data_IF_826208277643
#
_entry.id   IF_826208277643
#
_cell.length_a   1.000
_cell.length_b   1.000
_cell.length_c   1.000
_cell.angle_alpha   90.00
_cell.angle_beta   90.00
_cell.angle_gamma   90.00
#
_symmetry.space_group_name_H-M   'P 1'
#
loop_
_entity.id
_entity.type
_entity.pdbx_description
1 polymer ?
#
# COMPACT_ATOMS: atom_id res chain seq x y z
N UNK A 1 1.98 10.18 -15.80
CA UNK A 1 1.01 9.72 -16.13
C UNK A 1 -0.34 10.37 -14.55
N UNK A 2 -1.56 10.15 -15.01
CA UNK A 2 -2.45 11.02 -14.21
C UNK A 2 -3.01 10.35 -13.67
N UNK A 3 -2.79 8.90 -13.14
CA UNK A 3 -3.06 8.14 -12.14
C UNK A 3 -1.90 6.89 -11.72
N UNK A 4 -1.81 7.09 -10.66
CA UNK A 4 -1.01 5.83 -9.98
C UNK A 4 -1.16 4.60 -9.03
N UNK A 5 -1.12 3.69 -9.38
CA UNK A 5 -1.55 2.61 -8.23
C UNK A 5 -0.10 2.01 -7.30
N UNK A 6 -0.69 1.41 -6.13
CA UNK A 6 0.32 1.37 -5.08
C UNK A 6 -0.51 0.51 -4.42
N UNK A 7 0.78 -0.93 -3.90
CA UNK A 7 0.04 -1.20 -3.37
C UNK A 7 1.51 -2.14 -1.88
N UNK A 8 0.70 -2.97 -0.98
CA UNK A 8 1.66 -3.32 -0.23
C UNK A 8 1.64 -5.05 0.35
N UNK A 9 2.44 -5.54 0.68
CA UNK A 9 2.36 -7.00 0.76
C UNK A 9 3.60 -7.24 1.74
N UNK A 10 3.49 -8.18 2.80
CA UNK A 10 4.39 -8.43 3.00
C UNK A 10 4.83 -10.35 2.68
N UNK A 11 5.79 -10.73 2.28
CA UNK A 11 6.12 -11.38 1.25
C UNK A 11 7.29 -12.70 2.01
N UNK A 12 6.92 -12.80 3.44
CA UNK A 12 7.60 -13.87 4.53
C UNK A 12 9.16 -14.42 4.04
N UNK A 13 9.98 -13.34 4.11
CA UNK A 13 11.21 -14.08 3.53
C UNK A 13 11.87 -14.25 1.98
N UNK A 14 10.36 -14.69 1.08
CA UNK A 14 10.39 -15.53 0.15
C UNK A 14 9.71 -16.99 -0.07
N UNK A 15 9.29 -17.25 1.37
CA UNK A 15 9.22 -18.63 1.42
C UNK A 15 7.10 -18.17 1.30
N UNK A 16 6.54 -19.34 1.14
CA UNK A 16 5.37 -20.00 1.66
C UNK A 16 5.36 -20.55 2.65
N UNK A 17 3.90 -20.64 2.87
CA UNK A 17 3.41 -20.65 4.64
C UNK A 17 3.54 -22.66 4.70
N UNK A 18 3.99 -22.77 3.77
CA UNK A 18 4.59 -24.50 3.79
C UNK A 18 6.32 -24.51 4.05
N UNK A 19 6.81 -23.07 4.48
CA UNK A 19 8.08 -22.96 4.13
C UNK A 19 9.06 -23.52 2.99
N UNK A 20 8.37 -23.06 1.59
CA UNK A 20 8.87 -23.52 0.31
C UNK A 20 9.42 -22.43 -0.32
N UNK A 21 10.71 -22.02 -1.21
CA UNK A 21 10.71 -21.40 -1.77
C UNK A 21 9.79 -20.65 -2.34
N UNK A 22 9.71 -19.43 -2.68
CA UNK A 22 8.16 -18.80 -3.61
C UNK A 22 8.70 -17.55 -4.49
N UNK A 23 9.88 -16.93 -4.82
CA UNK A 23 9.94 -15.69 -5.36
C UNK A 23 9.14 -15.88 -6.56
N UNK A 24 9.45 -17.30 -7.84
CA UNK A 24 8.47 -17.05 -8.93
C UNK A 24 7.17 -16.85 -8.58
N UNK A 25 6.52 -17.06 -7.72
CA UNK A 25 5.03 -17.38 -7.38
C UNK A 25 4.81 -15.45 -6.72
N UNK A 26 5.69 -15.12 -6.24
CA UNK A 26 5.17 -13.63 -5.59
C UNK A 26 5.94 -13.33 -7.07
N UNK A 27 6.52 -13.43 -7.95
CA UNK A 27 6.74 -12.44 -9.35
C UNK A 27 5.74 -12.59 -10.24
N UNK A 28 4.96 -13.58 -9.95
CA UNK A 28 3.26 -14.06 -10.99
C UNK A 28 2.69 -13.15 -10.46
N UNK A 29 2.40 -13.09 -9.11
CA UNK A 29 1.43 -12.34 -8.00
C UNK A 29 1.58 -10.89 -8.36
N UNK A 30 2.86 -10.59 -8.48
CA UNK A 30 2.87 -8.69 -8.65
C UNK A 30 3.31 -8.48 -9.64
N UNK A 31 3.28 -9.11 -10.96
CA UNK A 31 2.70 -9.27 -12.02
C UNK A 31 0.96 -9.08 -12.85
N UNK A 32 1.04 -9.65 -12.26
CA UNK A 32 -0.65 -9.94 -12.22
C UNK A 32 -1.03 -8.70 -11.56
N UNK A 33 -0.67 -8.25 -9.97
CA UNK A 33 -1.08 -7.24 -9.96
C UNK A 33 -0.90 -5.63 -10.74
N UNK A 34 0.07 -5.30 -11.32
CA UNK A 34 0.43 -4.68 -12.04
C UNK A 34 1.02 -3.14 -11.68
N UNK A 35 0.59 -3.05 -10.21
CA UNK A 35 1.24 -1.69 -9.75
C UNK A 35 1.96 -1.19 -9.92
N UNK A 36 1.91 0.15 -9.82
CA UNK A 36 3.26 1.25 -10.18
C UNK A 36 4.21 1.16 -9.39
N UNK A 37 3.95 1.25 -8.08
CA UNK A 37 4.64 1.24 -6.79
C UNK A 37 3.86 0.15 -5.84
N UNK A 38 5.13 -0.72 -5.20
CA UNK A 38 5.07 -2.31 -4.46
C UNK A 38 5.87 -1.59 -3.63
N UNK A 39 5.20 -1.89 -2.34
CA UNK A 39 6.00 -2.10 -0.95
C UNK A 39 5.84 -3.08 -0.24
N UNK A 40 7.11 -3.61 -0.47
CA UNK A 40 6.94 -5.35 0.38
C UNK A 40 7.60 -5.21 1.47
N UNK A 41 7.02 -6.18 2.17
CA UNK A 41 7.91 -6.11 3.74
C UNK A 41 8.00 -7.65 3.90
N UNK A 42 8.83 -7.54 5.33
CA UNK A 42 9.54 -9.00 5.93
C UNK A 42 10.48 -9.13 4.48
N UNK A 43 11.56 -8.84 3.83
CA UNK A 43 12.62 -8.58 2.87
C UNK A 43 13.86 -9.13 3.46
N UNK A 44 14.09 -9.14 4.30
CA UNK A 44 15.52 -9.02 5.09
C UNK A 44 16.50 -10.05 4.62
N UNK A 45 16.93 -11.15 3.59
CA UNK A 45 16.82 -11.82 3.22
C UNK A 45 18.30 -11.94 2.93
N UNK A 46 19.51 -11.34 2.38
CA UNK A 46 20.59 -11.34 2.36
C UNK A 46 21.32 -11.57 4.25
N UNK A 47 20.75 -12.79 4.68
CA UNK A 47 21.20 -13.47 6.14
C UNK A 47 21.23 -14.70 5.92
N UNK A 48 22.83 -15.11 6.05
CA UNK A 48 23.59 -16.36 5.60
C UNK A 48 22.31 -17.66 7.12
N UNK A 49 21.37 -17.61 7.52
CA UNK A 49 20.43 -18.52 7.61
C UNK A 49 18.81 -17.82 6.72
N UNK A 50 19.23 -17.40 5.81
CA UNK A 50 17.84 -17.30 4.67
C UNK A 50 18.71 -17.29 2.96
N UNK A 51 19.73 -17.91 3.08
CA UNK A 51 20.45 -18.54 2.04
C UNK A 51 21.44 -17.31 1.01
N UNK A 52 21.56 -15.72 2.48
CA UNK A 52 21.76 -14.92 1.56
C UNK A 52 21.35 -14.53 0.03
N UNK A 53 19.65 -14.62 -0.01
CA UNK A 53 19.27 -14.37 -1.06
C UNK A 53 19.26 -12.65 -1.22
N UNK A 54 19.44 -12.48 -2.44
CA UNK A 54 18.89 -10.67 -2.84
C UNK A 54 17.64 -10.47 -3.89
N UNK A 55 16.93 -10.82 -2.37
CA UNK A 55 15.05 -10.89 -3.01
C UNK A 55 14.72 -9.47 -4.29
N UNK A 56 15.26 -8.58 -3.79
CA UNK A 56 14.93 -7.10 -4.15
C UNK A 56 15.29 -6.81 -5.42
N UNK A 57 16.56 -6.99 -5.71
CA UNK A 57 17.54 -7.26 -6.71
C UNK A 57 16.92 -8.27 -7.84
N UNK A 58 16.54 -9.46 -7.51
CA UNK A 58 15.29 -10.81 -8.07
C UNK A 58 14.25 -9.91 -8.79
N UNK A 59 13.77 -9.36 -7.54
CA UNK A 59 12.49 -9.20 -8.21
C UNK A 59 12.05 -7.63 -9.10
N UNK A 60 13.14 -6.61 -8.93
CA UNK A 60 13.82 -5.96 -10.10
C UNK A 60 13.93 -6.11 -11.26
N UNK A 61 14.94 -7.37 -11.44
CA UNK A 61 14.87 -7.90 -12.71
C UNK A 61 14.35 -8.57 -13.53
N UNK A 62 13.00 -9.43 -12.73
CA UNK A 62 12.05 -10.06 -13.20
C UNK A 62 10.81 -9.15 -13.59
N UNK A 63 10.63 -7.74 -12.60
CA UNK A 63 9.62 -7.33 -12.95
C UNK A 63 9.43 -5.39 -13.87
N UNK A 64 11.07 -5.77 -14.57
CA UNK A 64 11.72 -4.42 -14.74
C UNK A 64 11.76 -3.27 -14.06
N UNK A 65 11.58 -3.44 -12.85
CA UNK A 65 11.04 -2.18 -11.90
C UNK A 65 12.51 -1.30 -11.20
N UNK A 66 12.83 -0.09 -10.93
CA UNK A 66 13.42 0.37 -10.26
C UNK A 66 12.95 0.07 -8.68
N UNK A 67 14.49 -0.49 -7.84
CA UNK A 67 14.16 -0.85 -6.52
C UNK A 67 14.93 -0.37 -5.25
N UNK A 68 14.71 -0.02 -4.30
CA UNK A 68 15.64 0.95 -2.91
C UNK A 68 15.51 0.10 -2.38
N UNK A 69 16.46 -0.11 -1.19
CA UNK A 69 16.55 -1.17 -0.07
C UNK A 69 15.81 -0.30 1.15
N UNK A 70 15.49 -0.93 2.19
CA UNK A 70 15.59 -0.30 3.43
C UNK A 70 16.65 -0.37 4.12
N UNK A 71 16.59 -0.11 5.80
CA UNK A 71 17.44 -0.38 6.24
C UNK A 71 18.22 -1.43 5.95
N UNK A 72 20.15 -1.59 6.54
CA UNK A 72 20.57 -3.18 6.06
C UNK A 72 19.75 -4.54 6.73
N UNK A 73 20.24 -5.43 6.56
CA UNK A 73 19.76 -6.45 7.44
C UNK A 73 20.78 -6.51 8.38
N UNK A 74 22.22 -6.35 8.76
CA UNK A 74 22.74 -5.78 9.43
C UNK A 74 22.05 -5.37 10.89
N UNK A 75 21.18 -4.11 10.60
CA UNK A 75 20.90 -3.50 11.37
C UNK A 75 19.14 -4.35 12.05
N UNK A 76 19.82 -5.47 11.90
CA UNK A 76 18.59 -6.42 12.38
C UNK A 76 17.11 -6.04 12.60
N UNK A 77 16.71 -5.94 11.56
CA UNK A 77 14.85 -5.39 11.54
C UNK A 77 14.53 -6.86 10.09
N UNK A 78 13.54 -7.06 10.29
CA UNK A 78 12.82 -7.82 8.98
C UNK A 78 12.61 -7.28 8.04
N UNK A 79 13.24 -6.03 7.12
CA UNK A 79 12.83 -5.17 5.99
C UNK A 79 11.57 -4.88 5.33
N UNK A 80 12.11 -3.82 4.51
CA UNK A 80 11.17 -2.95 3.85
C UNK A 80 12.02 -2.67 2.61
N UNK A 81 11.26 -3.24 1.53
CA UNK A 81 11.95 -2.76 0.20
C UNK A 81 10.23 -1.81 -0.65
N UNK A 82 11.44 -1.06 -1.69
CA UNK A 82 10.32 -0.33 -2.83
C UNK A 82 10.58 -0.87 -4.01
N UNK A 83 9.20 -1.46 -4.64
CA UNK A 83 9.79 -1.38 -6.29
C UNK A 83 9.16 -0.27 -7.17
N UNK A 84 9.29 0.22 -7.73
CA UNK A 84 8.73 1.10 -8.92
C UNK A 84 9.16 1.52 -10.41
N UNK A 85 7.93 1.45 -11.12
CA UNK A 85 7.57 1.48 -12.28
C UNK A 85 8.35 3.09 -12.92
N UNK A 86 8.40 3.90 -11.94
CA UNK A 86 8.94 5.09 -12.05
C UNK A 86 10.45 5.39 -11.63
N UNK A 87 11.34 5.94 -12.15
CA UNK A 87 12.72 6.31 -11.07
C UNK A 87 12.67 7.27 -9.78
N UNK A 88 13.42 6.20 -8.75
CA UNK A 88 13.52 6.71 -7.37
C UNK A 88 14.63 7.79 -7.34
N UNK A 89 13.89 8.83 -7.32
CA UNK A 89 15.11 10.00 -7.45
C UNK A 89 15.77 10.34 -6.02
N UNK A 90 15.10 10.76 -5.07
CA UNK A 90 15.58 10.09 -3.76
C UNK A 90 15.16 9.27 -2.26
N UNK A 91 15.86 8.68 -2.04
CA UNK A 91 15.33 8.10 -1.02
C UNK A 91 16.59 8.25 0.73
N UNK A 92 15.33 7.62 1.71
CA UNK A 92 16.00 8.27 2.98
C UNK A 92 15.28 6.99 3.75
N UNK A 93 16.04 6.15 4.34
CA UNK A 93 16.27 5.25 5.14
C UNK A 93 16.11 5.30 6.84
N UNK A 94 15.02 5.11 7.75
CA UNK A 94 14.86 4.81 9.17
C UNK A 94 14.90 4.00 9.50
N UNK A 95 15.12 3.69 10.95
CA UNK A 95 14.96 2.72 12.38
C UNK A 95 14.04 3.68 13.07
N UNK A 96 12.73 3.53 13.31
CA UNK A 96 11.87 3.72 14.29
C UNK A 96 12.22 3.77 15.03
N UNK A 97 11.72 4.44 16.25
CA UNK A 97 12.11 4.42 17.94
C UNK A 97 11.36 3.27 18.24
N UNK A 98 12.26 2.26 18.90
CA UNK A 98 11.77 0.92 19.74
C UNK A 98 12.80 0.89 20.50
N UNK A 99 12.25 1.06 21.81
CA UNK A 99 13.49 1.41 22.86
C UNK A 99 13.26 0.01 23.35
N UNK A 100 12.36 -0.70 23.59
CA UNK A 100 12.10 -2.34 23.66
C UNK A 100 11.82 -3.66 23.05
N UNK A 101 11.43 -3.11 22.36
CA UNK A 101 11.36 -4.51 21.17
C UNK A 101 11.69 -4.42 19.63
N UNK A 102 10.64 -4.52 19.06
CA UNK A 102 11.26 -4.84 17.14
C UNK A 102 11.79 -3.68 16.74
N UNK A 103 13.41 -3.62 16.07
CA UNK A 103 13.36 -2.28 14.94
C UNK A 103 12.74 -2.42 13.84
N UNK A 104 12.03 -1.30 13.97
CA UNK A 104 11.11 -0.88 12.89
C UNK A 104 11.51 -0.35 11.65
N UNK A 105 11.83 -1.27 9.96
CA UNK A 105 12.06 -0.65 9.28
C UNK A 105 11.64 0.60 8.25
N UNK A 106 11.83 2.04 8.24
CA UNK A 106 10.93 2.51 6.86
C UNK A 106 11.90 3.32 5.94
N UNK A 107 11.12 3.90 4.82
CA UNK A 107 11.62 4.32 3.50
C UNK A 107 10.63 5.07 3.68
N UNK A 108 11.47 6.65 3.04
CA UNK A 108 10.87 8.04 2.52
C UNK A 108 11.12 8.03 1.14
N UNK A 109 10.33 7.68 0.30
CA UNK A 109 11.23 7.41 -1.07
C UNK A 109 10.44 8.32 -2.03
N UNK A 110 11.02 8.97 -3.05
CA UNK A 110 10.17 10.76 -3.66
C UNK A 110 10.59 9.52 -4.83
N UNK A 111 9.15 9.76 -5.68
CA UNK A 111 9.54 8.83 -7.18
C UNK A 111 8.93 10.10 -8.10
N UNK A 112 9.38 9.84 -9.13
CA UNK A 112 9.72 10.81 -10.14
C UNK A 112 8.16 10.60 -11.15
N UNK A 113 7.30 10.71 -11.66
CA UNK A 113 6.60 10.72 -12.65
C UNK A 113 6.88 11.66 -13.54
N UNK A 114 6.01 11.45 -14.89
CA UNK A 114 6.14 12.15 -15.60
C UNK A 114 5.55 13.70 -15.80
N UNK A 115 4.71 14.14 -14.22
CA UNK A 115 3.90 15.17 -14.03
C UNK A 115 4.14 15.73 -13.07
N UNK A 116 4.65 15.09 -11.79
CA UNK A 116 4.93 15.33 -10.03
C UNK A 116 6.12 14.62 -9.65
N UNK A 117 6.52 14.61 -8.52
CA UNK A 117 7.32 13.86 -7.37
C UNK A 117 6.29 13.38 -6.71
N UNK A 118 6.37 12.44 -6.44
CA UNK A 118 5.26 11.66 -5.05
C UNK A 118 6.43 10.67 -3.93
N UNK A 119 6.16 11.15 -3.11
CA UNK A 119 6.54 10.79 -2.01
C UNK A 119 5.78 9.43 -1.49
N UNK A 120 6.65 8.40 -1.25
CA UNK A 120 6.28 7.06 -0.68
C UNK A 120 7.12 6.60 0.31
N UNK A 121 6.06 6.50 1.52
CA UNK A 121 6.44 5.34 2.36
C UNK A 121 6.27 3.78 2.44
N UNK A 122 7.07 3.31 2.91
CA UNK A 122 6.91 1.79 2.91
C UNK A 122 7.39 1.66 4.84
N UNK A 123 6.97 0.96 5.40
CA UNK A 123 6.96 0.81 6.71
C UNK A 123 6.87 -0.95 7.45
N UNK A 124 7.48 -1.38 8.32
CA UNK A 124 7.17 -2.35 8.80
C UNK A 124 7.17 -1.96 10.46
N UNK A 125 6.07 -1.48 10.93
CA UNK A 125 6.19 -1.57 12.24
C UNK A 125 6.57 -2.47 13.40
N UNK A 126 6.44 -2.07 14.52
CA UNK A 126 7.10 -3.37 15.81
C UNK A 126 5.58 -4.61 15.91
N UNK A 127 6.43 -5.59 16.32
CA UNK A 127 4.57 -6.42 16.80
C UNK A 127 3.73 -6.06 17.70
N UNK A 128 2.75 -6.55 17.63
CA UNK A 128 1.85 -5.59 19.16
C UNK A 128 2.39 -6.12 20.23
N UNK A 129 3.39 -6.98 20.66
CA UNK A 129 4.01 -7.11 22.13
C UNK A 129 4.18 -5.44 23.09
N UNK A 130 4.85 -4.42 22.35
CA UNK A 130 5.50 -3.62 22.82
C UNK A 130 4.90 -2.11 22.04
N UNK A 131 4.19 -2.02 23.52
CA UNK A 131 3.32 -1.19 22.82
C UNK A 131 3.69 0.71 22.85
N UNK A 132 4.90 0.93 23.60
CA UNK A 132 5.70 2.25 23.42
C UNK A 132 6.23 2.44 22.32
N UNK A 133 6.70 1.12 22.18
CA UNK A 133 7.52 1.63 20.63
C UNK A 133 6.06 1.39 19.52
N UNK A 134 5.28 0.67 19.50
CA UNK A 134 4.13 1.25 18.54
C UNK A 134 3.79 2.46 18.70
N UNK A 135 3.41 3.04 20.02
CA UNK A 135 3.64 4.59 19.92
C UNK A 135 4.30 5.93 19.51
N UNK A 136 5.34 5.33 19.38
CA UNK A 136 6.55 6.52 19.45
C UNK A 136 7.33 5.90 17.74
N UNK A 137 6.62 4.93 17.24
CA UNK A 137 6.90 4.45 15.88
C UNK A 137 5.72 5.30 14.91
N UNK A 138 4.27 5.30 15.30
CA UNK A 138 3.03 5.75 14.86
C UNK A 138 3.40 7.57 15.02
N UNK A 139 4.03 8.19 15.86
CA UNK A 139 4.27 9.41 16.32
C UNK A 139 5.41 9.87 15.42
N UNK A 140 6.14 9.14 14.67
CA UNK A 140 7.80 9.56 14.42
C UNK A 140 7.16 9.48 12.70
N UNK A 141 6.12 8.19 12.37
CA UNK A 141 5.56 8.25 11.16
C UNK A 141 4.73 9.56 10.55
N UNK A 142 4.11 9.83 11.60
CA UNK A 142 3.18 11.08 11.54
C UNK A 142 3.68 12.60 11.01
N UNK A 143 5.32 12.74 11.96
CA UNK A 143 5.48 13.90 11.55
C UNK A 143 6.17 13.63 9.96
N UNK A 144 6.62 12.56 9.91
CA UNK A 144 7.37 12.56 8.45
C UNK A 144 6.53 12.60 7.36
N UNK A 145 5.18 12.22 7.57
CA UNK A 145 4.20 12.58 6.65
C UNK A 145 3.59 14.28 6.53
N UNK A 146 3.41 14.49 7.69
CA UNK A 146 4.00 16.05 8.18
C UNK A 146 4.37 16.85 7.32
N UNK A 147 5.81 16.72 7.17
CA UNK A 147 6.99 17.21 6.91
C UNK A 147 6.94 17.09 5.60
N UNK A 148 6.32 16.14 4.76
CA UNK A 148 6.00 15.92 3.11
C UNK A 148 5.40 17.03 2.19
N UNK A 149 5.81 17.25 1.94
CA UNK A 149 5.07 18.80 0.68
C UNK A 149 4.57 18.05 -0.63
N UNK A 150 5.32 17.04 -0.94
CA UNK A 150 4.52 15.97 -1.94
C UNK A 150 3.20 15.77 -2.34
N UNK A 151 2.52 14.92 -2.92
CA UNK A 151 1.49 14.04 -2.77
C UNK A 151 2.28 12.64 -2.40
N UNK A 152 1.47 12.40 -0.90
CA UNK A 152 2.24 11.03 -0.25
C UNK A 152 0.91 9.95 -0.86
N UNK A 153 2.03 8.85 -0.80
CA UNK A 153 1.47 7.67 -0.39
C UNK A 153 2.02 6.44 0.82
N UNK A 154 1.20 6.10 2.03
CA UNK A 154 1.88 5.32 3.04
C UNK A 154 1.35 3.86 3.20
N UNK A 155 2.34 2.88 2.75
CA UNK A 155 2.51 1.77 2.40
C UNK A 155 2.97 0.96 4.06
N UNK A 156 1.85 0.48 4.66
CA UNK A 156 2.67 0.02 5.84
C UNK A 156 1.79 -1.29 6.54
N UNK A 157 2.68 -1.94 7.33
CA UNK A 157 2.20 -2.61 8.25
C UNK A 157 2.32 -2.41 9.39
N UNK A 158 1.25 -1.94 10.38
CA UNK A 158 1.14 -1.17 11.38
C UNK A 158 0.64 -1.95 12.61
N UNK A 159 -0.09 -3.39 12.43
CA UNK A 159 -0.04 -3.87 13.70
C UNK A 159 -1.38 -3.47 14.13
N UNK A 160 -2.17 -2.57 13.81
CA UNK A 160 -3.07 -2.29 14.93
C UNK A 160 -4.55 -2.16 14.05
N UNK A 161 -5.81 -2.40 14.65
CA UNK A 161 -7.25 -2.15 14.25
C UNK A 161 -7.03 -0.47 13.85
N UNK A 162 -8.40 -0.60 12.52
CA UNK A 162 -8.76 0.99 12.45
C UNK A 162 -9.30 1.70 14.45
N UNK A 163 -9.10 2.67 13.96
CA UNK A 163 -10.13 3.84 15.08
C UNK A 163 -8.87 3.48 16.46
N UNK A 164 -8.00 2.50 16.23
CA UNK A 164 -6.97 2.50 17.54
C UNK A 164 -6.29 3.68 17.83
N UNK A 165 -5.62 3.86 18.74
CA UNK A 165 -4.31 4.78 18.71
C UNK A 165 -3.61 5.04 17.87
N UNK A 166 -2.77 4.17 17.27
CA UNK A 166 -1.61 4.41 16.37
C UNK A 166 -2.51 4.59 15.08
N UNK A 167 -3.39 4.21 14.70
CA UNK A 167 -4.44 4.37 13.27
C UNK A 167 -5.01 6.04 13.31
N UNK A 168 -5.11 6.54 14.96
CA UNK A 168 -5.43 7.70 14.56
C UNK A 168 -4.46 8.70 14.51
N UNK A 169 -3.35 8.17 15.50
CA UNK A 169 -2.14 8.88 15.00
C UNK A 169 -1.99 9.56 13.65
N UNK A 170 -2.03 7.70 12.89
CA UNK A 170 -0.89 8.23 11.16
C UNK A 170 -2.24 8.53 10.76
N UNK A 171 -3.70 8.73 10.69
CA UNK A 171 -4.79 9.01 9.86
C UNK A 171 -5.03 10.65 10.12
N UNK A 172 -4.16 11.32 11.24
CA UNK A 172 -4.11 12.98 11.73
C UNK A 172 -3.12 13.35 10.71
N UNK A 173 -2.51 12.73 9.94
CA UNK A 173 -1.33 13.14 8.75
C UNK A 173 -1.73 13.05 7.30
N UNK A 174 -2.86 11.95 7.00
CA UNK A 174 -2.80 11.33 5.99
C UNK A 174 -4.56 10.91 5.67
N UNK A 175 -5.08 10.61 4.97
CA UNK A 175 -6.25 9.88 5.01
C UNK A 175 -6.24 8.52 4.87
N UNK A 176 -7.26 7.52 5.76
CA UNK A 176 -7.18 6.23 5.14
C UNK A 176 -8.02 6.06 3.66
N UNK A 177 -7.35 5.15 3.09
CA UNK A 177 -8.07 4.83 1.69
C UNK A 177 -9.96 4.22 1.82
N UNK A 178 -9.93 3.53 3.06
CA UNK A 178 -10.95 2.93 2.97
C UNK A 178 -11.19 3.04 4.66
N UNK A 179 -11.79 4.34 5.71
CA UNK A 179 -12.10 3.95 6.81
C UNK A 179 -13.24 3.04 7.04
N UNK A 180 -14.13 2.62 5.72
CA UNK A 180 -15.51 1.54 6.39
C UNK A 180 -14.65 0.09 6.31
N UNK A 181 -13.63 -0.35 6.22
CA UNK A 181 -12.94 -1.50 6.41
C UNK A 181 -12.27 -2.36 7.41
N UNK A 182 -12.91 -2.90 8.35
CA UNK A 182 -12.99 -2.62 9.93
C UNK A 182 -12.47 -3.85 10.07
N UNK A 183 -12.02 -4.77 9.25
CA UNK A 183 -11.34 -6.21 9.46
C UNK A 183 -9.63 -5.79 8.96
N UNK A 184 -9.05 -4.88 9.03
CA UNK A 184 -7.74 -4.60 8.99
C UNK A 184 -7.00 -4.62 9.87
N UNK A 185 -5.90 -5.00 9.94
CA UNK A 185 -5.24 -5.24 11.00
C UNK A 185 -3.56 -4.80 10.81
N UNK A 186 -3.50 -5.98 9.87
CA UNK A 186 -1.69 -6.05 9.80
C UNK A 186 -1.44 -4.36 8.37
N UNK A 187 -1.89 -4.43 7.36
CA UNK A 187 -1.82 -3.55 6.25
C UNK A 187 -2.82 -2.68 5.82
N UNK A 188 -2.05 -1.20 5.70
CA UNK A 188 -2.89 0.14 5.58
C UNK A 188 -2.27 0.70 4.39
N UNK A 189 -2.95 1.50 3.42
CA UNK A 189 -2.60 2.32 2.18
C UNK A 189 -3.24 3.68 3.27
N UNK A 190 -2.32 4.77 3.36
CA UNK A 190 -2.73 5.81 3.47
C UNK A 190 -2.14 7.09 2.64
N UNK A 191 -3.17 8.24 2.39
CA UNK A 191 -2.69 9.12 1.49
C UNK A 191 -2.92 11.14 1.43
N UNK A 192 -2.38 11.67 0.73
CA UNK A 192 -2.20 12.79 1.20
C UNK A 192 -2.34 13.11 -0.22
N UNK A 193 -2.49 14.78 -0.54
CA UNK A 193 -2.58 15.43 -1.65
C UNK A 193 -3.01 14.51 -3.07
N UNK A 194 -3.20 13.28 -2.84
CA UNK A 194 -4.19 12.74 -4.09
C UNK A 194 -5.52 12.51 -3.89
N UNK A 195 -6.21 11.98 -5.07
CA UNK A 195 -7.86 11.35 -5.40
C UNK A 195 -7.25 9.91 -5.18
N UNK A 196 -8.49 9.05 -4.14
CA UNK A 196 -8.18 7.68 -3.90
C UNK A 196 -9.57 7.58 -5.72
N UNK A 197 -9.31 6.69 -6.13
CA UNK A 197 -10.15 6.54 -7.48
C UNK A 197 -10.37 4.56 -7.17
N UNK A 198 -10.01 4.10 -6.57
CA UNK A 198 -10.03 1.85 -6.16
C UNK A 198 -9.18 1.57 -4.69
N UNK A 199 -9.84 0.46 -4.41
CA UNK A 199 -9.15 -0.06 -3.56
C UNK A 199 -9.39 -1.44 -3.53
N UNK A 200 -8.21 -2.37 -3.12
CA UNK A 200 -8.74 -3.80 -3.18
C UNK A 200 -7.93 -4.64 -2.09
N UNK A 201 -8.47 -5.85 -1.52
CA UNK A 201 -8.32 -6.50 -1.05
C UNK A 201 -7.89 -7.91 -1.84
N UNK A 202 -6.72 -8.61 -2.05
CA UNK A 202 -6.64 -9.65 -2.81
C UNK A 202 -5.94 -10.50 -1.46
N UNK A 203 -6.71 -11.80 -1.76
CA UNK A 203 -5.97 -13.21 -0.73
C UNK A 203 -4.80 -13.37 -0.89
N UNK A 204 -4.45 -13.79 0.53
CA UNK A 204 -2.69 -14.34 0.47
C UNK A 204 -2.86 -15.89 -0.16
N UNK A 205 -3.56 -16.31 -1.16
CA UNK A 205 -4.05 -17.32 -1.68
C UNK A 205 -2.90 -18.82 -1.15
N UNK A 206 -2.14 -19.11 0.12
CA UNK A 206 -1.18 -19.73 1.24
C UNK A 206 -0.06 -19.34 0.53
N UNK A 207 0.31 -18.56 -0.06
CA UNK A 207 1.45 -18.03 -0.39
C UNK A 207 1.92 -16.96 1.02
N UNK A 208 1.38 -15.97 1.56
CA UNK A 208 1.92 -15.62 2.73
C UNK A 208 0.76 -16.02 3.82
N UNK A 209 0.77 -15.30 4.90
CA UNK A 209 -0.40 -15.13 6.05
C UNK A 209 -1.25 -14.06 5.67
N UNK A 210 -0.64 -13.29 4.96
CA UNK A 210 -1.22 -11.82 5.43
C UNK A 210 -1.55 -11.51 3.57
N UNK A 211 -2.64 -10.79 3.12
CA UNK A 211 -3.30 -10.21 2.19
C UNK A 211 -2.11 -9.51 1.74
N UNK A 212 -2.75 -8.99 0.03
CA UNK A 212 -2.43 -7.88 -0.59
C UNK A 212 -3.05 -6.69 -0.57
N UNK A 213 -2.80 -6.02 -0.63
CA UNK A 213 -3.87 -4.54 -0.26
C UNK A 213 -3.23 -3.51 -1.96
N UNK A 214 -4.41 -3.18 -2.50
CA UNK A 214 -3.55 -2.28 -3.86
C UNK A 214 -4.80 -0.76 -3.59
N UNK A 215 -4.15 0.04 -3.99
CA UNK A 215 -5.09 1.11 -4.35
C UNK A 215 -4.46 2.05 -5.44
N UNK A 216 -5.44 2.73 -6.20
CA UNK A 216 -5.55 3.44 -7.11
C UNK A 216 -5.61 5.04 -6.74
N UNK A 217 -4.88 5.90 -7.70
CA UNK A 217 -5.34 7.63 -7.20
C UNK A 217 -5.45 8.21 -8.24
N UNK A 218 -6.01 9.58 -8.57
CA UNK A 218 -5.43 9.94 -9.40
C UNK A 218 -4.98 11.07 -8.75
N UNK A 219 -3.64 12.03 -9.75
CA UNK A 219 -3.02 12.94 -9.51
C UNK A 219 -3.90 14.28 -9.89
N UNK A 220 -4.23 15.26 -8.71
CA UNK A 220 -4.90 16.48 -8.70
C UNK A 220 -3.38 17.40 -9.92
N UNK A 221 -4.67 17.96 -10.67
CA UNK A 221 -3.83 18.48 -11.61
C UNK A 221 -3.82 20.32 -11.15
N UNK A 222 -4.82 20.91 -10.17
CA UNK A 222 -4.80 21.99 -9.00
C UNK A 222 -4.66 21.53 -7.51
N UNK A 223 -4.41 22.76 -6.51
CA UNK A 223 -4.35 22.72 -5.75
C UNK A 223 -5.82 22.51 -4.97
N UNK A 224 -6.93 23.27 -6.06
CA UNK A 224 -8.31 23.33 -5.18
C UNK A 224 -9.02 21.57 -6.39
N UNK A 225 -8.96 20.51 -5.17
CA UNK A 225 -9.63 19.47 -5.93
C UNK A 225 -10.17 18.91 -4.33
N UNK A 226 -11.71 17.89 -5.05
CA UNK A 226 -12.11 17.30 -4.07
C UNK A 226 -12.06 16.00 -4.46
N UNK A 227 -11.77 15.41 -2.72
CA UNK A 227 -11.67 13.71 -2.71
C UNK A 227 -13.11 12.75 -3.33
N UNK A 228 -12.80 11.99 -3.71
CA UNK A 228 -14.15 11.13 -4.43
C UNK A 228 -14.39 10.28 -2.81
N UNK A 229 -15.52 10.56 -2.69
CA UNK A 229 -16.75 10.57 -1.54
C UNK A 229 -18.28 8.85 -2.31
N UNK A 230 -18.15 9.20 -3.13
CA UNK A 230 -19.35 8.21 -3.71
C UNK A 230 -18.38 6.89 -4.10
N UNK A 231 -19.07 5.63 -3.47
CA UNK A 231 -18.25 4.55 -3.12
C UNK A 231 -19.32 3.14 -3.94
N UNK A 232 -18.40 2.69 -4.94
CA UNK A 232 -19.56 1.30 -6.03
C UNK A 232 -18.78 0.16 -6.06
N UNK A 233 -18.90 -0.94 -6.21
CA UNK A 233 -18.47 -2.23 -6.14
C UNK A 233 -19.03 -3.16 -7.68
N UNK A 234 -19.08 -1.86 -8.13
CA UNK A 234 -19.89 -2.67 -10.04
C UNK A 234 -19.03 -1.56 -10.90
N UNK A 235 -18.27 -2.71 -11.34
CA UNK A 235 -17.11 -2.03 -12.60
C UNK A 235 -17.93 -1.18 -13.36
N UNK A 236 -19.00 -1.56 -13.82
CA UNK A 236 -19.99 -1.14 -15.56
C UNK A 236 -20.14 0.26 -14.94
N UNK A 237 -20.12 1.01 -13.48
CA UNK A 237 -20.39 2.36 -12.95
C UNK A 237 -19.11 3.07 -13.28
N UNK A 238 -17.38 2.52 -13.40
CA UNK A 238 -15.98 3.11 -13.73
C UNK A 238 -15.86 3.60 -15.16
N UNK A 239 -15.99 4.50 -15.74
CA UNK A 239 -15.87 4.92 -17.03
C UNK A 239 -15.18 4.82 -17.59
N UNK A 240 -14.11 5.37 -16.54
CA UNK A 240 -12.21 5.01 -17.53
C UNK A 240 -11.76 3.34 -17.38
N UNK A 241 -12.07 2.66 -17.94
CA UNK A 241 -11.56 1.23 -18.23
C UNK A 241 -10.13 0.58 -17.35
N UNK A 242 -9.24 1.53 -17.48
CA UNK A 242 -7.96 1.79 -16.83
C UNK A 242 -8.01 1.47 -15.34
N UNK A 243 -8.92 1.99 -14.92
CA UNK A 243 -8.73 2.04 -13.42
C UNK A 243 -9.24 1.02 -12.36
N UNK A 244 -9.62 -0.01 -13.48
CA UNK A 244 -10.60 -1.31 -13.25
C UNK A 244 -9.14 -2.19 -12.59
N UNK A 245 -9.33 -2.93 -11.49
CA UNK A 245 -8.89 -4.13 -11.14
C UNK A 245 -8.26 -5.20 -12.27
N UNK A 246 -7.23 -6.16 -12.55
CA UNK A 246 -6.85 -7.12 -12.92
C UNK A 246 -8.05 -8.07 -12.80
N UNK A 247 -8.93 -8.14 -13.79
CA UNK A 247 -9.97 -9.42 -13.59
C UNK A 247 -9.72 -10.99 -13.55
N UNK A 248 -8.02 -11.27 -13.51
CA UNK A 248 -7.79 -12.88 -12.60
C UNK A 248 -8.00 -13.17 -11.79
N UNK A 249 -8.11 -11.64 -10.70
CA UNK A 249 -8.46 -11.55 -9.13
C UNK A 249 -9.87 -11.86 -9.46
N UNK A 250 -10.70 -11.88 -9.77
CA UNK A 250 -11.75 -12.38 -9.64
C UNK A 250 -12.97 -11.11 -9.79
N UNK A 251 -14.14 -11.28 -9.72
CA UNK A 251 -14.61 -10.23 -9.04
C UNK A 251 -15.26 -9.77 -7.48
N UNK A 252 -16.30 -8.46 -6.96
CA UNK A 252 -16.17 -8.16 -6.10
C UNK A 252 -16.86 -9.73 -5.23
N UNK A 253 -16.33 -9.52 -3.94
CA UNK A 253 -16.58 -10.41 -3.24
C UNK A 253 -16.70 -10.24 -1.83
N UNK A 254 -18.06 -10.44 -1.53
CA UNK A 254 -18.50 -10.31 -0.06
C UNK A 254 -17.82 -10.86 1.16
N UNK A 255 -17.03 -9.81 2.38
CA UNK A 255 -16.73 -10.53 3.13
C UNK A 255 -15.28 -11.56 3.05
N UNK A 256 -14.75 -11.93 4.34
CA UNK A 256 -13.89 -13.13 4.39
C UNK A 256 -13.37 -14.47 3.43
N UNK A 257 -12.83 -13.92 2.64
CA UNK A 257 -12.29 -15.22 1.54
C UNK A 257 -11.48 -16.05 1.46
N UNK A 258 -11.66 -17.29 1.74
CA UNK A 258 -10.35 -18.00 1.85
C UNK A 258 -10.68 -19.26 0.45
N UNK A 259 -9.32 -18.66 -0.50
CA UNK A 259 -9.03 -19.50 -1.26
C UNK A 259 -7.97 -19.89 -2.14
N UNK A 260 -7.70 -20.85 -2.98
CA UNK A 260 -6.57 -21.57 -2.87
C UNK A 260 -5.62 -20.46 -4.08
N UNK A 261 -6.24 -19.68 -4.88
CA UNK A 261 -6.46 -18.81 -5.48
C UNK A 261 -6.12 -16.97 -5.13
N UNK A 262 -5.11 -16.16 -5.80
CA UNK A 262 -5.37 -15.10 -5.32
C UNK A 262 -6.77 -14.35 -5.95
N UNK A 263 -7.41 -13.48 -5.20
CA UNK A 263 -9.14 -13.28 -5.78
C UNK A 263 -8.87 -12.21 -4.77
N UNK A 264 -9.81 -11.34 -5.37
CA UNK A 264 -10.49 -10.19 -4.41
C UNK A 264 -11.55 -10.77 -3.37
N UNK A 265 -11.47 -10.28 -1.91
CA UNK A 265 -12.27 -10.58 -1.02
C UNK A 265 -12.42 -9.28 -0.28
N UNK A 266 -12.60 -9.49 1.22
CA UNK A 266 -13.28 -8.23 2.55
C UNK A 266 -13.94 -7.18 1.83
N UNK A 267 -15.10 -7.09 0.58
CA UNK A 267 -15.74 -6.58 -0.25
C UNK A 267 -15.45 -5.81 -0.55
N UNK A 268 -14.09 -6.04 -1.50
CA UNK A 268 -13.64 -5.29 -2.53
C UNK A 268 -13.60 -6.20 -3.77
N UNK A 269 -13.49 -5.35 -4.92
CA UNK A 269 -12.70 -4.39 -5.02
C UNK A 269 -13.66 -2.78 -5.10
N UNK A 270 -13.68 -2.22 -4.44
CA UNK A 270 -14.52 -0.74 -4.68
C UNK A 270 -13.52 0.32 -5.26
N UNK A 271 -14.44 0.71 -5.92
CA UNK A 271 -14.28 1.99 -6.66
C UNK A 271 -14.55 3.84 -6.22
N UNK A 272 -14.16 4.71 -6.19
CA UNK A 272 -14.08 6.01 -5.85
C UNK A 272 -14.36 6.48 -7.01
N UNK A 273 -15.91 7.45 -6.93
CA UNK A 273 -16.60 8.13 -7.55
C UNK A 273 -16.97 9.47 -7.56
N UNK A 274 -16.30 10.66 -7.83
CA UNK A 274 -16.45 12.02 -7.80
C UNK A 274 -17.89 12.25 -7.78
N UNK A 275 -18.27 13.42 -6.96
CA UNK A 275 -19.77 13.76 -7.44
C UNK A 275 -19.91 14.40 -8.59
N UNK A 276 -21.44 13.72 -8.71
CA UNK A 276 -22.08 14.76 -10.44
C UNK A 276 -22.02 16.25 -9.88
N UNK A 277 -21.53 16.69 -10.12
CA UNK A 277 -21.79 18.75 -10.00
C UNK A 277 -23.27 19.35 -10.79
N UNK A 278 -23.46 17.70 -12.17
CA UNK A 278 -24.90 18.25 -12.84
C UNK A 278 -26.10 17.54 -12.31
N UNK A 279 -25.91 16.74 -11.15
CA UNK A 279 -26.68 16.44 -10.83
C UNK A 279 -27.84 17.33 -9.45
N UNK A 280 -26.61 18.06 -8.96
CA UNK A 280 -27.01 19.55 -8.09
C UNK A 280 -27.77 20.37 -8.47
N UNK A 281 -27.51 20.75 -9.56
CA UNK A 281 -28.50 21.93 -9.80
C UNK A 281 -29.25 22.31 -10.46
N UNK A 282 -29.97 20.71 -11.09
CA UNK A 282 -31.62 19.99 -11.63
C UNK A 282 -32.24 20.52 -9.74
N UNK A 283 -31.81 20.45 -9.07
CA UNK A 283 -32.91 20.81 -7.71
C UNK A 283 -33.09 21.91 -6.93
N UNK A 284 -32.20 22.82 -7.90
CA UNK A 284 -32.73 24.54 -7.19
C UNK A 284 -33.31 25.56 -8.24
N UNK A 285 -33.63 24.79 -9.67
CA UNK A 285 -34.21 25.62 -10.62
C UNK A 285 -35.38 24.76 -11.54
N UNK A 286 -35.69 23.51 -11.17
CA UNK A 286 -37.20 23.26 -11.40
C UNK A 286 -37.46 22.67 -12.70
N UNK A 287 -36.91 22.89 -13.55
CA UNK A 287 -37.10 22.61 -15.19
C UNK A 287 -36.11 21.80 -15.47
N UNK A 288 -36.96 20.55 -16.59
CA UNK A 288 -36.52 19.16 -17.07
C UNK A 288 -36.72 19.89 -18.59
#
# INVERSE_FOLDING_TARGET
>A
PSHLSAAVWTVHFGYDNNARPSLDRIVSVLSDLDADVIGLLETDTAKPFFGNTDLTSYLGEKLHMFTDFGPSTKDHTWGCIVLSRYPIVKSKHYLLPSPEGELAPAILATIQTATKTIDVIIVHMGNDGDDIDRKLQAEKLRDIMKNSSNPLIFLGYVTSAPFSRDYTVLTSAAKDIDPSDRDRWCEYILYKNLIRVGYARITHAGLTDTEIQVAKFKIPTSNNYEDNQIVTTDPSDVQNRSLLFNSKFGKFYRGHGRFNSHKFHMDTPKYFLARDHHASQCREDGTC
#
